data_IF_143458856992
#
_entry.id   IF_143458856992
#
_cell.length_a   1.000
_cell.length_b   1.000
_cell.length_c   1.000
_cell.angle_alpha   90.00
_cell.angle_beta   90.00
_cell.angle_gamma   90.00
#
_symmetry.space_group_name_H-M   'P 1'
#
loop_
_entity.id
_entity.type
_entity.pdbx_description
1 polymer ?
#
# COMPACT_ATOMS: atom_id res chain seq x y z
N UNK A 1 -7.03 -3.34 5.31
CA UNK A 1 -5.66 -3.28 4.23
C UNK A 1 -5.55 -4.44 3.42
N UNK A 2 -5.75 -4.24 1.91
CA UNK A 2 -5.53 -5.07 1.08
C UNK A 2 -4.87 -5.05 0.23
N UNK A 3 -4.36 -5.73 -0.84
CA UNK A 3 -3.49 -5.42 -1.73
C UNK A 3 -3.59 -5.98 -2.85
N UNK A 4 -4.03 -5.73 -4.47
CA UNK A 4 -4.38 -6.66 -5.45
C UNK A 4 -3.54 -8.17 -6.00
N UNK A 5 -2.72 -8.34 -5.03
CA UNK A 5 -1.93 -9.43 -5.52
C UNK A 5 -2.16 -10.24 -4.25
N UNK A 6 -2.81 -10.19 -3.32
CA UNK A 6 -3.25 -11.41 -1.88
C UNK A 6 -4.39 -12.09 -2.83
N UNK A 7 -3.97 -13.23 -2.31
CA UNK A 7 -4.68 -14.49 -2.80
C UNK A 7 -3.65 -16.01 -2.28
N UNK A 8 -3.64 -17.16 -3.07
CA UNK A 8 -4.62 -17.23 -4.21
C UNK A 8 -5.84 -17.45 -4.64
N UNK A 9 -6.09 -17.10 -5.79
CA UNK A 9 -5.21 -16.69 -6.80
C UNK A 9 -5.15 -15.10 -6.64
N UNK A 10 -4.17 -14.25 -7.58
CA UNK A 10 -3.95 -13.10 -7.02
C UNK A 10 -5.44 -12.10 -7.52
N UNK A 11 -5.73 -11.26 -6.50
CA UNK A 11 -6.98 -10.40 -6.25
C UNK A 11 -8.72 -10.90 -5.56
N UNK A 12 -8.27 -12.33 -5.20
CA UNK A 12 -9.03 -13.19 -4.13
C UNK A 12 -9.13 -12.28 -2.67
N UNK A 13 -8.24 -11.58 -2.42
CA UNK A 13 -8.68 -11.33 -1.09
C UNK A 13 -9.59 -10.02 -1.60
N UNK A 14 -9.67 -9.28 -2.45
CA UNK A 14 -10.35 -8.08 -2.88
C UNK A 14 -11.65 -8.60 -3.30
N UNK A 15 -11.34 -9.65 -3.66
CA UNK A 15 -13.19 -10.40 -4.06
C UNK A 15 -13.42 -10.64 -3.00
N UNK A 16 -13.26 -11.48 -2.47
CA UNK A 16 -13.77 -11.95 -1.00
C UNK A 16 -14.48 -10.58 -0.36
N UNK A 17 -13.17 -9.66 -0.30
CA UNK A 17 -13.64 -8.40 0.38
C UNK A 17 -15.09 -7.72 -0.23
N UNK A 18 -15.18 -7.88 -1.61
CA UNK A 18 -16.09 -6.77 -2.36
C UNK A 18 -17.61 -7.96 -2.17
N UNK A 19 -17.12 -9.31 -1.56
CA UNK A 19 -18.56 -9.65 -1.56
C UNK A 19 -19.02 -9.57 -0.07
N UNK A 20 -18.43 -9.09 1.13
CA UNK A 20 -18.73 -9.17 1.78
C UNK A 20 -19.07 -7.12 2.21
N UNK A 21 -18.51 -6.41 1.24
CA UNK A 21 -18.82 -4.77 1.08
C UNK A 21 -20.53 -4.77 0.56
N UNK A 22 -20.60 -5.59 -0.72
CA UNK A 22 -22.04 -5.44 -0.88
C UNK A 22 -23.08 -5.97 -0.08
N UNK A 23 -23.04 -7.17 0.42
CA UNK A 23 -23.35 -7.70 1.41
C UNK A 23 -24.18 -7.25 2.22
N UNK A 24 -23.15 -6.72 3.35
CA UNK A 24 -23.01 -5.86 4.70
C UNK A 24 -22.56 -4.83 5.08
N UNK A 25 -21.63 -3.78 3.83
CA UNK A 25 -20.84 -3.20 4.48
C UNK A 25 -21.18 -1.80 3.94
N UNK A 26 -21.70 -1.93 2.79
CA UNK A 26 -21.79 -0.89 1.67
C UNK A 26 -23.02 0.30 2.24
N UNK A 27 -23.62 0.11 3.34
CA UNK A 27 -24.53 1.34 4.34
C UNK A 27 -23.39 2.09 5.11
N UNK A 28 -22.23 1.60 5.68
CA UNK A 28 -21.13 2.05 6.16
C UNK A 28 -19.93 2.23 5.69
N UNK A 29 -19.87 2.42 4.32
CA UNK A 29 -18.74 3.05 3.45
C UNK A 29 -18.41 4.04 3.82
N UNK A 30 -18.76 5.38 4.36
CA UNK A 30 -18.20 7.01 4.39
C UNK A 30 -17.88 5.94 6.44
N UNK A 31 -17.94 5.05 6.89
CA UNK A 31 -17.17 4.80 8.34
C UNK A 31 -16.09 3.82 8.22
N UNK A 32 -15.67 3.94 7.28
CA UNK A 32 -14.59 2.61 6.88
C UNK A 32 -13.55 3.36 6.29
N UNK A 33 -12.40 3.39 6.92
CA UNK A 33 -11.28 3.47 6.14
C UNK A 33 -10.41 1.69 5.70
N UNK A 34 -10.63 2.18 4.04
CA UNK A 34 -10.38 1.07 3.38
C UNK A 34 -8.77 1.28 2.58
N UNK A 35 -8.13 0.57 2.45
CA UNK A 35 -6.28 1.08 1.84
C UNK A 35 -6.60 -0.56 0.81
N UNK A 36 -6.10 -0.17 -0.06
CA UNK A 36 -5.09 -1.63 -0.92
C UNK A 36 -3.86 -0.47 -1.39
N UNK A 37 -3.66 -1.62 -2.41
CA UNK A 37 -1.59 -1.76 -3.14
C UNK A 37 -1.32 -2.06 -4.11
N UNK A 38 -0.51 -1.84 -5.27
CA UNK A 38 0.14 -2.08 -6.64
C UNK A 38 1.55 -2.19 -6.31
N UNK A 39 2.31 -2.97 -6.87
CA UNK A 39 3.54 -3.28 -6.93
C UNK A 39 4.04 -4.65 -7.31
N UNK A 40 3.06 -5.36 -7.27
CA UNK A 40 3.49 -6.86 -7.44
C UNK A 40 2.96 -7.65 -8.68
N UNK A 41 3.35 -8.68 -9.13
CA UNK A 41 2.89 -9.51 -10.63
C UNK A 41 1.28 -9.20 -10.27
N UNK A 42 0.32 -9.16 -11.55
CA UNK A 42 -0.69 -9.46 -11.77
C UNK A 42 -0.89 -10.16 -13.03
N UNK A 43 -0.29 -9.86 -14.14
CA UNK A 43 -0.53 -10.38 -15.43
C UNK A 43 0.70 -10.06 -16.43
N UNK A 44 0.96 -11.06 -16.94
CA UNK A 44 2.23 -10.86 -18.24
C UNK A 44 2.11 -9.95 -18.93
N UNK A 45 3.71 -9.59 -19.20
CA UNK A 45 4.30 -8.36 -20.02
C UNK A 45 4.77 -6.89 -19.01
N UNK A 46 5.35 -6.23 -19.60
CA UNK A 46 6.10 -5.64 -18.93
C UNK A 46 4.99 -4.51 -18.49
N UNK A 47 3.88 -3.94 -18.28
CA UNK A 47 2.96 -3.32 -17.52
C UNK A 47 2.33 -4.04 -16.28
N UNK A 48 2.31 -5.63 -16.18
CA UNK A 48 1.58 -6.24 -15.29
C UNK A 48 2.51 -6.46 -13.86
N UNK A 49 3.65 -5.33 -13.40
CA UNK A 49 3.87 -5.22 -12.35
C UNK A 49 5.11 -4.07 -12.10
N UNK A 50 5.30 -3.83 -11.02
CA UNK A 50 6.24 -2.91 -10.57
C UNK A 50 4.72 -1.38 -10.46
N UNK A 51 5.98 -0.21 -10.43
CA UNK A 51 5.53 0.76 -10.19
C UNK A 51 5.38 2.20 -11.67
N UNK A 52 5.29 2.12 -12.61
CA UNK A 52 4.71 2.50 -14.07
C UNK A 52 3.30 3.43 -13.58
N UNK A 53 3.23 3.97 -14.07
CA UNK A 53 2.05 4.70 -14.61
C UNK A 53 0.67 3.94 -14.96
N UNK A 54 1.25 3.60 -16.13
CA UNK A 54 -0.04 2.75 -16.54
C UNK A 54 -0.50 1.31 -15.52
N UNK A 55 0.42 0.79 -14.88
CA UNK A 55 0.31 -0.48 -14.11
C UNK A 55 0.14 0.01 -13.19
N UNK A 56 0.29 0.99 -11.99
CA UNK A 56 -0.84 1.91 -10.84
C UNK A 56 -1.83 2.01 -11.42
N UNK A 57 -2.42 2.45 -12.43
CA UNK A 57 -3.59 2.81 -12.76
C UNK A 57 -4.40 2.10 -13.15
N UNK A 58 -3.83 0.83 -13.84
CA UNK A 58 -4.88 0.04 -14.31
C UNK A 58 -5.00 -0.79 -13.17
N UNK A 59 -4.54 -0.82 -11.98
CA UNK A 59 -4.35 -1.54 -11.00
C UNK A 59 -4.86 -1.50 -10.24
N UNK A 60 -5.66 -0.09 -10.06
CA UNK A 60 -6.73 0.40 -8.79
C UNK A 60 -7.72 0.08 -9.43
N UNK A 61 -7.91 0.63 -10.76
CA UNK A 61 -9.50 -0.17 -11.58
C UNK A 61 -10.11 -1.07 -11.70
N UNK A 62 -9.03 -2.20 -11.37
CA UNK A 62 -9.33 -3.95 -11.57
C UNK A 62 -9.49 -4.11 -10.11
N UNK A 63 -8.91 -3.19 -8.61
CA UNK A 63 -9.17 -3.64 -7.60
C UNK A 63 -10.09 -2.89 -7.52
N UNK A 64 -10.52 -1.85 -7.48
CA UNK A 64 -11.95 -1.18 -7.58
C UNK A 64 -13.23 -1.93 -7.69
N UNK A 65 -13.02 -2.56 -9.16
CA UNK A 65 -14.18 -3.48 -9.43
C UNK A 65 -13.67 -4.57 -8.79
N UNK A 66 -12.75 -5.44 -8.37
CA UNK A 66 -13.14 -6.51 -7.35
C UNK A 66 -13.85 -6.45 -6.18
N UNK A 67 -13.85 -4.94 -5.26
CA UNK A 67 -14.03 -4.71 -4.14
C UNK A 67 -15.27 -3.72 -4.10
N UNK A 68 -16.20 -3.62 -5.40
CA UNK A 68 -17.41 -3.16 -5.76
C UNK A 68 -17.51 -1.65 -4.97
N UNK A 69 -16.33 -1.13 -5.35
CA UNK A 69 -16.04 0.74 -4.40
C UNK A 69 -15.75 1.38 -5.73
N UNK A 70 -15.70 2.61 -5.36
CA UNK A 70 -15.79 3.75 -6.37
C UNK A 70 -14.59 4.56 -6.22
N UNK A 71 -14.27 3.99 -4.64
CA UNK A 71 -12.73 4.80 -4.34
C UNK A 71 -12.30 4.17 -3.27
N UNK A 72 -11.41 4.26 -3.09
CA UNK A 72 -10.00 3.95 -1.35
C UNK A 72 -9.46 5.22 -0.68
N UNK A 73 -9.76 4.76 0.64
CA UNK A 73 -9.25 5.74 1.45
C UNK A 73 -7.80 5.86 1.16
N UNK A 74 -7.24 4.91 1.31
CA UNK A 74 -5.49 4.62 0.49
C UNK A 74 -5.37 4.02 -0.42
N UNK A 75 -4.54 4.46 -1.36
CA UNK A 75 -3.80 3.53 -2.25
C UNK A 75 -2.26 3.73 -1.95
N UNK A 76 -1.77 2.46 -2.03
CA UNK A 76 0.04 2.59 -1.61
C UNK A 76 0.67 2.03 -2.81
N UNK A 77 1.86 2.48 -3.34
CA UNK A 77 2.85 2.14 -3.82
C UNK A 77 3.52 0.65 -3.18
N UNK A 78 3.36 -0.31 -2.89
CA UNK A 78 3.52 -2.04 -2.59
C UNK A 78 4.58 -2.22 -2.52
N UNK A 79 6.27 -1.41 -3.04
CA UNK A 79 7.62 -1.51 -3.06
C UNK A 79 7.80 -0.54 -4.07
N UNK A 80 9.13 -0.01 -3.94
CA UNK A 80 9.63 0.40 -5.00
C UNK A 80 10.39 -0.04 -6.39
N UNK A 81 9.75 0.23 -7.46
CA UNK A 81 10.69 0.12 -9.04
C UNK A 81 11.87 -0.02 -9.09
N UNK A 82 12.72 -0.52 -9.34
CA UNK A 82 13.83 -0.55 -9.50
C UNK A 82 13.92 0.06 -11.27
N UNK A 83 13.40 0.21 -11.72
CA UNK A 83 13.62 0.94 -13.71
C UNK A 83 12.73 2.12 -13.52
N UNK A 84 11.41 2.05 -12.76
CA UNK A 84 10.42 3.33 -13.16
C UNK A 84 11.38 4.53 -12.44
N UNK A 85 11.17 5.92 -12.50
CA UNK A 85 12.01 7.06 -12.11
C UNK A 85 10.47 7.12 -10.88
N UNK A 86 10.76 7.51 -9.45
CA UNK A 86 10.51 7.66 -8.47
C UNK A 86 9.45 8.83 -8.59
N UNK A 87 9.69 9.50 -9.25
CA UNK A 87 8.46 11.00 -10.18
C UNK A 87 7.79 10.68 -10.68
N UNK A 88 8.00 9.63 -11.33
CA UNK A 88 7.22 8.92 -12.20
C UNK A 88 5.68 8.33 -11.73
N UNK A 89 6.37 7.43 -10.89
CA UNK A 89 5.49 6.66 -9.67
C UNK A 89 4.81 7.79 -8.62
N UNK A 90 5.20 8.50 -8.31
CA UNK A 90 4.24 9.66 -7.63
C UNK A 90 3.63 10.58 -8.10
N UNK A 91 3.70 10.85 -9.43
CA UNK A 91 3.03 11.41 -10.44
C UNK A 91 2.00 10.39 -10.94
N UNK A 92 1.41 9.68 -10.81
CA UNK A 92 0.53 8.67 -11.03
C UNK A 92 -0.41 8.42 -9.63
N UNK A 93 0.57 8.17 -8.38
CA UNK A 93 -0.46 8.31 -7.18
C UNK A 93 -0.91 9.53 -7.43
N UNK A 94 -0.50 11.09 -7.47
CA UNK A 94 -1.03 12.15 -7.84
C UNK A 94 -2.52 12.26 -8.58
N UNK A 95 -1.61 11.60 -9.83
CA UNK A 95 -3.39 11.51 -10.93
C UNK A 95 -4.67 10.55 -10.20
N UNK A 96 -3.88 9.26 -9.54
CA UNK A 96 -5.15 8.82 -8.71
C UNK A 96 -6.02 9.50 -7.82
N UNK A 97 -5.35 10.39 -6.86
CA UNK A 97 -5.88 11.34 -6.18
C UNK A 97 -6.83 12.65 -6.79
N UNK A 98 -6.29 12.85 -7.87
CA UNK A 98 -7.17 13.91 -8.28
C UNK A 98 -8.63 13.48 -9.39
N UNK A 99 -7.69 12.01 -9.69
CA UNK A 99 -9.11 11.35 -9.99
C UNK A 99 -10.54 10.91 -9.29
N UNK A 100 -9.96 11.38 -7.52
CA UNK A 100 -11.48 10.90 -7.19
C UNK A 100 -11.36 9.15 -6.85
N UNK A 101 -10.03 8.10 -7.42
CA UNK A 101 -10.41 6.94 -6.94
C UNK A 101 -9.90 6.85 -5.53
N UNK A 102 -8.61 7.74 -4.99
CA UNK A 102 -8.12 7.79 -3.60
C UNK A 102 -8.43 8.95 -2.96
N UNK A 103 -8.23 9.10 -1.64
CA UNK A 103 -8.33 10.17 -0.84
C UNK A 103 -6.85 10.82 -0.71
N UNK A 104 -6.20 9.87 -0.23
CA UNK A 104 -4.72 9.75 0.14
C UNK A 104 -3.85 8.27 -0.61
N UNK A 105 -2.28 8.52 -0.40
CA UNK A 105 -1.50 7.89 -1.15
C UNK A 105 -0.30 7.70 0.05
N UNK A 106 0.10 5.76 -0.03
CA UNK A 106 1.43 5.52 0.87
C UNK A 106 2.07 5.04 -0.08
N UNK A 107 2.63 4.70 0.59
CA UNK A 107 4.35 4.03 0.47
C UNK A 107 4.56 2.64 1.08
N UNK A 108 5.49 1.98 0.47
CA UNK A 108 5.82 0.39 1.72
C UNK A 108 6.98 0.09 1.01
N UNK A 109 7.93 -0.29 1.97
CA UNK A 109 8.98 -0.84 1.72
C UNK A 109 9.91 0.10 0.87
N UNK A 110 10.59 1.06 0.98
CA UNK A 110 11.01 2.38 0.42
C UNK A 110 11.91 2.49 1.66
N UNK A 111 13.03 2.89 1.26
CA UNK A 111 14.68 3.20 2.12
C UNK A 111 13.96 4.46 2.55
N UNK A 112 15.01 5.33 3.41
CA UNK A 112 14.99 6.78 3.65
C UNK A 112 14.93 7.03 2.76
N UNK A 113 15.96 7.76 2.02
CA UNK A 113 16.30 8.22 1.07
C UNK A 113 14.77 8.25 -0.12
N UNK A 114 14.80 7.10 -0.92
CA UNK A 114 13.48 6.95 -1.67
C UNK A 114 12.20 7.70 -1.16
N UNK A 115 12.66 7.37 0.37
CA UNK A 115 10.92 8.05 1.25
C UNK A 115 11.15 9.37 1.29
N UNK A 116 12.43 9.91 1.18
CA UNK A 116 12.57 11.64 1.06
C UNK A 116 12.45 12.70 -0.56
N UNK A 117 12.69 11.58 -1.17
CA UNK A 117 12.16 12.14 -2.85
C UNK A 117 10.85 12.15 -2.95
N UNK A 118 10.18 10.48 -2.81
CA UNK A 118 8.68 10.20 -2.93
C UNK A 118 7.80 11.32 -1.92
N UNK A 119 8.12 11.91 -0.83
CA UNK A 119 7.43 13.20 -0.22
C UNK A 119 7.79 14.06 -0.63
N UNK A 120 9.22 14.67 -1.28
CA UNK A 120 9.29 15.89 -1.63
C UNK A 120 8.35 15.85 -3.01
N UNK A 121 8.64 15.14 -3.88
CA UNK A 121 7.46 14.46 -5.14
C UNK A 121 6.49 15.11 -4.97
N UNK A 122 5.47 14.57 -4.11
CA UNK A 122 4.18 14.47 -3.79
C UNK A 122 3.42 15.95 -3.26
N UNK A 123 4.72 16.11 -2.24
CA UNK A 123 4.52 17.80 -2.03
C UNK A 123 4.38 18.88 -2.76
N UNK A 124 5.93 18.79 -4.13
CA UNK A 124 5.72 19.49 -4.91
C UNK A 124 4.54 19.21 -6.25
N UNK A 125 3.58 17.97 -6.39
CA UNK A 125 2.71 18.02 -6.84
C UNK A 125 1.12 18.56 -6.21
N UNK A 126 1.20 18.68 -4.88
CA UNK A 126 0.20 18.68 -3.58
C UNK A 126 -0.73 17.66 -3.49
N UNK A 127 -0.01 16.64 -3.69
CA UNK A 127 -0.77 15.48 -3.06
C UNK A 127 -0.14 14.84 -1.93
N UNK A 128 0.45 15.57 -0.28
CA UNK A 128 1.14 15.06 0.30
C UNK A 128 0.53 13.80 0.84
N UNK A 129 1.96 13.03 0.66
CA UNK A 129 1.95 11.43 1.87
C UNK A 129 1.25 11.87 3.09
N UNK A 130 0.36 10.45 3.06
CA UNK A 130 -0.38 10.18 4.62
C UNK A 130 0.78 9.38 5.18
N UNK A 131 1.40 8.43 4.32
CA UNK A 131 1.66 7.21 5.56
C UNK A 131 2.93 6.15 4.75
N UNK A 132 3.59 5.74 5.38
CA UNK A 132 4.62 4.59 5.14
C UNK A 132 4.27 3.33 5.79
N UNK A 133 4.47 2.00 4.97
CA UNK A 133 3.90 0.62 5.67
C UNK A 133 5.33 0.22 5.25
N UNK A 134 5.57 -0.42 6.38
CA UNK A 134 7.16 -1.07 6.62
C UNK A 134 7.34 -2.46 7.34
N UNK A 135 7.84 -3.43 7.40
CA UNK A 135 7.75 -4.88 8.23
C UNK A 135 8.68 -3.81 9.54
N UNK A 136 8.09 -3.97 10.52
CA UNK A 136 8.58 -3.45 11.95
C UNK A 136 7.90 -4.50 12.97
N UNK A 137 8.85 -4.68 13.96
CA UNK A 137 8.69 -6.09 14.73
C UNK A 137 9.44 -5.43 15.86
N UNK A 138 9.63 -6.03 17.27
CA UNK A 138 10.82 -6.41 18.51
C UNK A 138 11.92 -6.91 17.64
N UNK A 139 11.53 -7.97 16.58
CA UNK A 139 12.86 -8.62 16.05
C UNK A 139 13.32 -8.14 14.61
N UNK A 140 12.78 -7.39 14.53
CA UNK A 140 12.70 -6.51 13.00
C UNK A 140 12.68 -4.40 13.79
N UNK A 141 13.85 -4.36 13.60
CA UNK A 141 13.96 -3.05 14.14
C UNK A 141 15.02 -1.61 12.78
N UNK A 142 14.59 -2.45 11.46
CA UNK A 142 15.42 -1.76 10.93
C UNK A 142 15.23 -0.44 10.21
N UNK A 143 13.99 -0.01 10.37
CA UNK A 143 13.47 1.19 10.12
C UNK A 143 13.97 2.59 10.79
N UNK A 144 14.30 1.86 12.12
CA UNK A 144 15.05 3.02 13.47
C UNK A 144 16.10 2.99 12.91
N UNK A 145 16.91 2.83 12.01
CA UNK A 145 17.94 3.29 11.36
C UNK A 145 17.61 4.39 9.85
N UNK A 146 16.91 5.32 10.42
CA UNK A 146 16.90 6.72 9.70
C UNK A 146 15.33 6.68 9.09
N UNK A 147 14.92 5.81 8.81
CA UNK A 147 13.48 5.80 8.14
C UNK A 147 12.74 6.92 9.01
N UNK A 148 12.28 6.64 10.47
CA UNK A 148 11.47 6.70 11.38
C UNK A 148 11.78 8.30 11.77
N UNK A 149 13.05 8.56 11.32
CA UNK A 149 13.56 10.46 11.84
C UNK A 149 12.87 10.85 10.45
N UNK A 150 13.03 10.22 9.10
CA UNK A 150 12.31 10.96 7.90
C UNK A 150 11.25 11.50 8.21
N UNK A 151 9.99 9.95 8.23
CA UNK A 151 9.04 10.09 8.82
C UNK A 151 8.35 11.02 9.83
N UNK A 152 8.68 10.98 10.86
CA UNK A 152 8.80 12.13 11.81
C UNK A 152 8.93 13.53 11.49
N UNK A 153 9.91 13.65 11.05
CA UNK A 153 10.48 15.31 9.98
C UNK A 153 9.91 15.54 9.34
N UNK A 154 9.07 14.62 8.83
CA UNK A 154 7.84 15.26 7.60
C UNK A 154 6.85 15.43 7.60
N UNK A 155 6.38 14.82 8.94
CA UNK A 155 5.05 14.60 9.66
C UNK A 155 4.00 13.39 8.79
N UNK A 156 4.67 12.03 7.98
CA UNK A 156 4.00 11.19 7.51
C UNK A 156 3.83 9.98 8.60
N UNK A 157 2.60 9.20 8.75
CA UNK A 157 2.55 8.02 9.45
C UNK A 157 3.63 7.10 9.20
N UNK A 158 2.94 5.92 9.88
CA UNK A 158 3.91 5.13 9.96
C UNK A 158 2.91 3.81 10.40
N UNK A 159 2.83 2.59 9.58
CA UNK A 159 1.86 1.65 10.31
C UNK A 159 2.38 0.02 9.86
N UNK A 160 2.73 -0.70 10.66
CA UNK A 160 3.58 -1.76 10.93
C UNK A 160 2.83 -3.09 9.89
N UNK A 161 3.21 -3.75 9.07
CA UNK A 161 3.06 -5.12 8.95
C UNK A 161 4.41 -6.28 9.70
N UNK A 162 3.40 -7.41 10.11
CA UNK A 162 4.17 -8.16 10.77
C UNK A 162 5.09 -7.99 11.74
N UNK A 163 3.82 -7.23 12.93
CA UNK A 163 4.47 -7.08 14.23
C UNK A 163 4.73 -8.12 15.30
N UNK A 164 3.84 -9.18 15.05
CA UNK A 164 3.87 -10.57 15.83
C UNK A 164 5.31 -11.45 15.19
N UNK A 165 5.86 -10.99 14.03
CA UNK A 165 7.44 -11.68 13.60
C UNK A 165 6.78 -13.56 12.76
N UNK A 166 5.28 -13.14 12.34
CA UNK A 166 4.79 -14.77 12.11
C UNK A 166 4.57 -15.65 12.86
N UNK A 167 3.94 -14.92 14.64
CA UNK A 167 3.45 -15.40 15.63
C UNK A 167 5.09 -15.72 16.69
N UNK A 168 6.26 -15.58 16.42
CA UNK A 168 7.17 -15.98 17.07
C UNK A 168 7.21 -14.74 18.50
N UNK A 169 6.61 -13.90 18.00
CA UNK A 169 5.96 -13.10 19.75
C UNK A 169 5.35 -13.16 20.21
N UNK A 170 4.71 -14.35 20.00
CA UNK A 170 3.19 -14.98 20.47
C UNK A 170 3.73 -16.30 21.18
N UNK A 171 2.67 -16.77 22.25
CA UNK A 171 2.91 -17.88 22.89
C UNK A 171 2.82 -19.45 21.62
N UNK A 172 2.76 -19.47 20.43
CA UNK A 172 2.47 -20.09 19.34
C UNK A 172 3.58 -21.22 19.37
N UNK A 173 5.04 -20.96 19.85
CA UNK A 173 5.77 -21.66 20.03
C UNK A 173 6.97 -22.59 21.45
N UNK A 174 5.65 -22.15 22.20
CA UNK A 174 6.16 -22.21 23.82
C UNK A 174 6.40 -23.94 24.09
N UNK A 175 5.28 -24.78 23.60
CA UNK A 175 5.51 -25.93 23.31
C UNK A 175 5.90 -26.68 22.15
N UNK A 176 6.55 -26.36 21.47
CA UNK A 176 6.98 -26.63 20.09
C UNK A 176 7.13 -25.87 19.17
N UNK A 177 7.23 -26.65 17.79
CA UNK A 177 6.93 -26.58 16.58
C UNK A 177 5.82 -27.06 16.08
N UNK A 178 4.67 -25.88 15.78
CA UNK A 178 3.65 -26.66 15.38
C UNK A 178 3.46 -27.27 14.28
#
# INVERSE_FOLDING_TARGET
DLANNYGPPYGEAERNFGVHMLRDWKPHRDELVISTKAGYDMWPGPYGNWGSRKYLIASLDQSLRRMNLDYVDIFYHHRPDPETPIEETMGALDQIVRSGKALYVGISRYTPEQTEIAIRTLRELGTPMLIHQENYSMLNRKIEAGLTDVLTREGVGLIAFGPLAGGRLTGKYQSGIP
#
